data_IF_396614599367
#
_entry.id   IF_396614599367
#
_cell.length_a   1.000
_cell.length_b   1.000
_cell.length_c   1.000
_cell.angle_alpha   90.00
_cell.angle_beta   90.00
_cell.angle_gamma   90.00
#
_symmetry.space_group_name_H-M   'P 1'
#
loop_
_entity.id
_entity.type
_entity.pdbx_description
1 polymer ?
#
# COMPACT_ATOMS: atom_id res chain seq x y z
N UNK A 1 2.85 29.14 -7.69
CA UNK A 1 3.98 28.65 -6.10
C UNK A 1 3.27 26.96 -6.31
N UNK A 2 4.17 26.00 -6.14
CA UNK A 2 4.34 24.44 -6.23
C UNK A 2 4.16 24.43 -4.81
N UNK A 3 3.11 23.70 -4.45
CA UNK A 3 2.32 23.71 -2.78
C UNK A 3 3.97 22.22 -2.67
N UNK A 4 4.42 22.78 -1.44
CA UNK A 4 5.41 21.81 -1.06
C UNK A 4 4.85 20.15 -0.69
N UNK A 5 5.21 19.63 -1.12
CA UNK A 5 4.55 18.24 -0.36
C UNK A 5 5.55 17.72 0.73
N UNK A 6 4.46 18.74 1.76
CA UNK A 6 5.54 18.51 2.90
C UNK A 6 5.13 17.11 3.73
N UNK A 7 4.66 16.09 2.97
CA UNK A 7 5.09 14.85 3.29
C UNK A 7 6.16 14.06 2.35
N UNK A 8 6.52 12.79 2.93
CA UNK A 8 7.11 11.94 1.80
C UNK A 8 6.58 10.51 1.88
N UNK A 9 6.19 9.84 0.89
CA UNK A 9 6.11 8.35 1.09
C UNK A 9 7.00 7.76 0.54
N UNK A 10 7.66 6.69 1.55
CA UNK A 10 8.79 5.71 0.83
C UNK A 10 7.95 4.13 1.24
N UNK A 11 7.97 3.25 0.43
CA UNK A 11 7.20 1.56 0.49
C UNK A 11 8.98 0.85 0.23
N UNK A 12 8.83 0.41 1.57
CA UNK A 12 9.45 -1.19 1.55
C UNK A 12 8.75 -2.33 1.43
N UNK A 13 9.31 -3.77 1.68
CA UNK A 13 8.55 -4.78 1.54
C UNK A 13 9.26 -5.93 2.20
N UNK A 14 9.07 -6.81 3.42
CA UNK A 14 9.34 -8.18 3.88
C UNK A 14 8.55 -9.38 3.22
N UNK A 15 9.40 -10.31 2.27
CA UNK A 15 8.88 -11.71 1.76
C UNK A 15 9.41 -12.59 2.53
N UNK A 16 8.52 -13.53 3.30
CA UNK A 16 9.20 -14.74 3.73
C UNK A 16 8.14 -15.76 3.48
N UNK A 17 8.55 -16.93 2.81
CA UNK A 17 7.44 -17.38 2.33
C UNK A 17 6.53 -17.08 1.50
N UNK A 18 5.34 -17.21 1.91
CA UNK A 18 3.84 -17.13 1.68
C UNK A 18 3.42 -15.67 1.99
N UNK A 19 4.48 -15.29 3.30
CA UNK A 19 3.79 -13.89 4.02
C UNK A 19 4.40 -13.00 3.47
N UNK A 20 4.06 -11.43 2.99
CA UNK A 20 4.29 -10.34 2.31
C UNK A 20 3.52 -9.14 3.22
N UNK A 21 4.39 -8.46 3.72
CA UNK A 21 4.21 -7.30 4.28
C UNK A 21 4.89 -5.78 3.38
N UNK A 22 3.76 -4.97 3.03
CA UNK A 22 4.32 -3.36 2.35
C UNK A 22 4.21 -3.13 3.44
N UNK A 23 5.51 -2.47 3.91
CA UNK A 23 5.77 -1.07 4.83
C UNK A 23 5.38 0.16 3.90
N UNK A 24 4.71 1.20 4.49
CA UNK A 24 4.66 2.91 3.99
C UNK A 24 5.35 3.05 5.14
N UNK A 25 6.24 4.31 4.57
CA UNK A 25 6.82 5.16 5.58
C UNK A 25 6.48 6.41 5.78
N UNK A 26 5.49 7.27 6.56
CA UNK A 26 5.89 8.64 6.28
C UNK A 26 5.93 9.74 6.64
N UNK A 27 7.36 9.99 6.16
CA UNK A 27 7.59 11.49 6.83
C UNK A 27 7.43 12.78 6.90
N UNK A 28 7.07 13.35 7.62
CA UNK A 28 6.36 14.45 8.12
C UNK A 28 7.54 15.95 7.30
N UNK A 29 8.00 16.30 6.22
CA UNK A 29 9.19 17.59 6.12
C UNK A 29 8.99 18.87 5.98
N UNK A 30 7.52 18.83 7.24
CA UNK A 30 7.19 20.39 7.46
C UNK A 30 7.36 20.88 8.45
N UNK A 31 7.32 22.02 8.64
CA UNK A 31 8.01 22.95 10.21
C UNK A 31 6.76 22.86 10.65
N UNK A 32 5.37 22.16 10.75
CA UNK A 32 5.18 22.23 11.42
C UNK A 32 3.89 20.54 11.66
N UNK A 33 3.18 20.29 13.38
CA UNK A 33 2.51 19.03 13.12
C UNK A 33 1.56 18.55 11.91
N UNK A 34 1.83 17.54 11.71
CA UNK A 34 1.03 17.31 10.71
C UNK A 34 -0.17 15.91 11.33
N UNK A 35 -1.39 15.83 10.87
CA UNK A 35 -2.58 15.52 11.33
C UNK A 35 -3.41 14.41 9.99
N UNK A 36 -3.76 13.31 9.93
CA UNK A 36 -4.37 12.38 9.50
C UNK A 36 -5.09 11.11 9.87
N UNK A 37 -5.53 10.25 8.93
CA UNK A 37 -6.36 9.42 9.52
C UNK A 37 -5.94 8.31 8.27
N UNK A 38 -5.53 7.04 8.93
CA UNK A 38 -4.66 6.43 8.61
C UNK A 38 -5.49 4.84 9.05
N UNK A 39 -6.10 3.99 8.44
CA UNK A 39 -6.87 2.84 8.62
C UNK A 39 -6.66 1.66 7.25
N UNK A 40 -6.54 0.44 7.45
CA UNK A 40 -6.76 -0.29 6.19
C UNK A 40 -7.54 -1.49 6.62
N UNK A 41 -8.32 -1.54 8.38
CA UNK A 41 -9.20 -2.53 8.55
C UNK A 41 -10.36 -2.74 7.81
N UNK A 42 -10.60 -1.94 6.63
CA UNK A 42 -11.51 -2.81 6.07
C UNK A 42 -10.96 -2.90 4.34
N UNK A 43 -9.77 -2.88 4.30
CA UNK A 43 -9.22 -3.12 2.97
C UNK A 43 -9.56 -1.63 1.88
N UNK A 44 -9.93 -1.08 2.80
CA UNK A 44 -9.92 0.42 1.68
C UNK A 44 -8.60 0.73 1.45
N UNK A 45 -7.45 1.23 2.19
CA UNK A 45 -6.18 2.30 1.72
C UNK A 45 -6.09 0.78 0.27
N UNK A 46 -5.86 -0.29 0.94
CA UNK A 46 -4.83 -1.11 -0.41
C UNK A 46 -5.97 -0.92 -1.47
N UNK A 47 -6.81 -0.65 -1.22
CA UNK A 47 -7.67 -1.09 -2.99
C UNK A 47 -7.41 0.32 -3.29
N UNK A 48 -7.63 1.31 -2.85
CA UNK A 48 -7.63 2.82 -3.48
C UNK A 48 -5.45 2.77 -4.19
N UNK A 49 -5.35 2.91 -3.05
CA UNK A 49 -3.76 3.47 -3.13
C UNK A 49 -2.90 2.36 -3.66
N UNK A 50 -3.00 0.99 -3.78
CA UNK A 50 -1.72 0.31 -4.56
C UNK A 50 -2.26 -0.08 -5.39
N UNK A 51 -1.24 0.01 -6.68
CA UNK A 51 -0.99 -0.11 -7.89
C UNK A 51 0.08 -0.96 -8.60
N UNK A 52 0.02 -2.20 -9.08
CA UNK A 52 0.88 -3.47 -9.49
C UNK A 52 1.63 -2.29 -11.13
N UNK A 53 2.36 -3.12 -11.50
CA UNK A 53 3.35 -2.58 -12.64
C UNK A 53 4.01 -3.58 -13.12
N UNK A 54 3.87 -4.58 -14.25
CA UNK A 54 5.23 -5.42 -14.84
C UNK A 54 6.69 -4.83 -15.25
N UNK A 55 6.91 -5.62 -15.76
CA UNK A 55 8.76 -5.45 -16.47
C UNK A 55 8.28 -4.07 -17.46
N UNK A 56 7.46 -3.71 -18.10
CA UNK A 56 7.26 -2.95 -19.20
C UNK A 56 6.43 -1.84 -18.76
N UNK A 57 6.58 -1.46 -17.48
CA UNK A 57 5.22 -0.37 -17.16
C UNK A 57 4.03 -0.46 -17.56
N UNK A 58 3.82 -1.63 -17.46
CA UNK A 58 2.15 -1.78 -18.27
C UNK A 58 1.40 -2.07 -16.38
N UNK A 59 0.29 -1.16 -16.41
CA UNK A 59 -0.29 -1.92 -15.05
C UNK A 59 -0.79 -2.94 -14.93
N UNK A 60 -0.35 -3.87 -13.74
CA UNK A 60 -1.37 -5.29 -13.86
C UNK A 60 -2.90 -5.14 -13.62
N UNK A 61 -3.40 -6.10 -13.77
CA UNK A 61 -4.60 -5.75 -13.77
C UNK A 61 -5.23 -6.55 -12.58
N UNK A 62 -5.96 -6.06 -11.88
CA UNK A 62 -6.53 -6.16 -10.22
C UNK A 62 -7.35 -7.62 -10.87
N UNK A 63 -7.22 -9.03 -10.08
CA UNK A 63 -7.74 -9.75 -9.91
C UNK A 63 -8.84 -9.84 -9.60
N UNK A 64 -9.12 -9.78 -8.07
CA UNK A 64 -10.14 -9.39 -7.46
C UNK A 64 -9.99 -8.45 -6.81
N UNK A 65 -11.55 -7.33 -6.23
CA UNK A 65 -11.91 -6.80 -5.15
C UNK A 65 -12.94 -7.25 -4.44
N UNK A 66 -12.22 -7.89 -3.11
CA UNK A 66 -13.38 -8.13 -2.16
C UNK A 66 -13.67 -6.85 -1.30
N UNK A 67 -15.34 -6.89 -1.52
CA UNK A 67 -15.82 -5.84 -0.83
C UNK A 67 -15.83 -6.46 0.10
N UNK A 68 -15.13 -6.49 1.25
CA UNK A 68 -15.85 -6.92 2.74
C UNK A 68 -16.70 -5.17 2.48
N UNK A 69 -18.15 -5.92 2.76
CA UNK A 69 -19.10 -4.54 3.41
C UNK A 69 -18.80 -4.87 4.86
N UNK A 70 -18.48 -4.01 5.77
CA UNK A 70 -18.04 -3.84 7.22
C UNK A 70 -19.90 -3.26 7.21
N UNK A 71 -20.29 -4.66 8.18
CA UNK A 71 -21.09 -3.98 8.53
C UNK A 71 -21.03 -3.02 9.83
N UNK A 72 -21.94 -2.21 8.87
CA UNK A 72 -21.37 -0.13 9.76
C UNK A 72 -20.56 -0.38 11.19
N UNK A 73 -19.62 -0.61 11.47
CA UNK A 73 -19.08 -0.29 12.87
C UNK A 73 -17.79 0.72 11.98
N UNK A 74 -18.49 1.87 12.39
CA UNK A 74 -17.74 2.87 12.09
C UNK A 74 -17.10 3.09 13.33
N UNK A 75 -15.96 2.10 13.73
CA UNK A 75 -15.18 2.13 14.42
C UNK A 75 -13.98 3.66 14.26
N UNK A 76 -13.67 4.38 15.58
CA UNK A 76 -13.29 5.74 15.27
C UNK A 76 -11.53 5.72 15.00
N UNK A 77 -11.54 5.83 14.17
CA UNK A 77 -9.85 5.28 13.58
C UNK A 77 -9.79 6.54 14.13
N UNK A 78 -7.94 6.15 14.85
CA UNK A 78 -7.20 7.36 15.62
C UNK A 78 -7.04 7.80 14.23
N UNK A 79 -6.54 9.26 15.05
CA UNK A 79 -6.16 10.47 14.59
C UNK A 79 -4.98 9.89 14.43
N UNK A 80 -4.02 10.09 13.46
CA UNK A 80 -2.19 10.11 13.24
C UNK A 80 -1.96 11.74 13.99
N UNK A 81 -0.99 11.58 14.63
CA UNK A 81 0.27 13.26 14.84
C UNK A 81 1.15 13.04 13.99
N UNK A 82 1.89 13.17 13.57
CA UNK A 82 3.02 13.17 12.86
C UNK A 82 3.92 14.67 13.45
N UNK A 83 5.20 14.32 14.16
CA UNK A 83 5.77 15.96 14.21
C UNK A 83 6.87 16.33 13.35
N UNK A 84 7.33 17.83 13.14
CA UNK A 84 8.11 17.73 12.35
C UNK A 84 9.00 16.70 12.09
N UNK A 85 9.09 16.46 11.10
CA UNK A 85 10.91 15.70 10.86
C UNK A 85 10.89 14.49 11.45
N UNK A 86 9.95 13.23 11.25
CA UNK A 86 9.14 12.15 12.37
C UNK A 86 9.10 11.78 10.84
N UNK A 87 8.78 10.43 11.46
CA UNK A 87 8.52 9.07 10.64
C UNK A 87 7.56 8.31 10.69
N UNK A 88 6.71 7.94 10.17
CA UNK A 88 5.36 6.56 10.60
C UNK A 88 5.12 5.70 9.69
N UNK A 89 5.82 4.66 10.24
CA UNK A 89 5.75 2.99 9.63
C UNK A 89 3.98 2.50 9.95
N UNK A 90 3.41 2.21 8.43
CA UNK A 90 2.63 1.17 8.73
C UNK A 90 2.72 0.25 7.69
N UNK A 91 1.88 -0.57 8.37
CA UNK A 91 1.95 -2.38 7.35
C UNK A 91 0.36 -2.17 6.67
N UNK A 92 0.67 -2.93 5.50
CA UNK A 92 -0.30 -3.70 4.65
C UNK A 92 0.43 -5.76 4.79
N UNK A 93 -0.10 -5.64 5.37
CA UNK A 93 0.45 -7.67 5.13
C UNK A 93 -0.86 -8.10 4.10
N UNK A 94 -0.14 -9.28 3.41
CA UNK A 94 -0.72 -9.68 2.21
C UNK A 94 -0.10 -11.14 2.34
N UNK A 95 -0.63 -12.22 1.35
CA UNK A 95 -0.38 -13.14 1.22
C UNK A 95 -0.14 -13.39 -0.06
N UNK A 96 1.02 -14.36 -0.47
CA UNK A 96 1.10 -15.00 -1.89
C UNK A 96 0.69 -16.37 -1.97
N UNK A 97 -0.06 -16.65 -3.01
CA UNK A 97 -0.30 -17.94 -2.83
C UNK A 97 -0.59 -18.52 -4.86
N UNK A 98 -1.01 -19.74 -4.50
CA UNK A 98 -1.33 -19.48 -6.28
C UNK A 98 -3.15 -20.21 -6.51
N UNK A 99 -3.43 -20.10 -7.37
CA UNK A 99 -4.97 -20.11 -7.70
C UNK A 99 -5.20 -20.30 -9.03
N UNK A 100 -5.81 -21.18 -9.49
CA UNK A 100 -6.32 -21.73 -10.80
C UNK A 100 -5.03 -21.46 -11.78
N UNK A 101 -3.71 -22.15 -11.41
CA UNK A 101 -2.48 -21.44 -11.79
C UNK A 101 -1.55 -20.46 -12.47
N UNK A 102 -1.95 -19.44 -11.73
CA UNK A 102 -1.92 -18.28 -11.40
C UNK A 102 -1.16 -18.08 -10.03
N UNK A 103 -0.17 -17.17 -10.30
CA UNK A 103 0.56 -16.49 -8.67
C UNK A 103 -0.30 -15.62 -8.48
N UNK A 104 -0.90 -15.18 -7.09
CA UNK A 104 -1.68 -14.58 -6.80
C UNK A 104 -0.57 -13.84 -5.53
N UNK A 105 -0.59 -12.16 -5.63
CA UNK A 105 -0.99 -11.16 -4.13
C UNK A 105 -1.59 -10.85 -3.93
N UNK A 106 -2.55 -10.96 -2.45
CA UNK A 106 -3.77 -10.82 -1.91
C UNK A 106 -3.36 -9.77 -0.75
N UNK A 107 -3.79 -8.71 -0.96
CA UNK A 107 -4.05 -7.63 0.49
C UNK A 107 -5.45 -8.01 1.13
N UNK A 108 -5.38 -7.35 2.32
CA UNK A 108 -7.15 -6.88 2.58
C UNK A 108 -7.65 -6.35 1.36
N UNK A 109 -8.87 -6.60 1.22
CA UNK A 109 -9.32 -5.66 -0.14
C UNK A 109 -9.11 -5.98 -1.36
N UNK A 110 -7.80 -5.82 -1.74
CA UNK A 110 -7.63 -6.25 -3.05
C UNK A 110 -6.51 -7.38 -3.73
N UNK A 111 -6.57 -7.87 -4.63
CA UNK A 111 -6.02 -9.32 -5.45
C UNK A 111 -5.24 -8.98 -6.42
N UNK A 112 -3.84 -9.27 -6.83
CA UNK A 112 -3.59 -8.79 -8.09
C UNK A 112 -3.04 -10.34 -8.85
N UNK A 113 -2.97 -10.73 -10.24
CA UNK A 113 -2.01 -11.65 -10.66
C UNK A 113 -0.97 -11.08 -11.15
N UNK A 114 0.18 -11.50 -10.37
CA UNK A 114 1.69 -11.01 -10.48
C UNK A 114 2.40 -12.26 -11.10
N UNK A 115 3.18 -11.76 -12.18
CA UNK A 115 4.01 -12.46 -12.86
C UNK A 115 4.93 -13.67 -12.19
N UNK A 116 5.03 -14.61 -12.62
CA UNK A 116 5.61 -15.77 -11.72
C UNK A 116 6.99 -16.13 -12.28
N UNK A 117 7.92 -15.62 -11.21
CA UNK A 117 9.30 -16.13 -11.24
C UNK A 117 10.44 -14.76 -12.07
N UNK A 118 9.30 -13.69 -11.89
CA UNK A 118 9.64 -12.10 -12.79
C UNK A 118 9.53 -11.08 -11.36
N UNK A 119 10.39 -9.50 -11.39
CA UNK A 119 10.21 -8.52 -11.48
C UNK A 119 9.09 -7.95 -11.93
N UNK A 120 8.15 -7.07 -10.63
CA UNK A 120 6.61 -6.93 -10.85
C UNK A 120 7.54 -5.26 -9.79
N UNK A 121 6.51 -3.99 -10.49
CA UNK A 121 6.90 -2.57 -9.11
C UNK A 121 5.61 -2.64 -8.44
N UNK A 122 5.65 -2.21 -6.99
CA UNK A 122 4.62 -1.86 -6.54
C UNK A 122 4.65 -0.03 -6.23
N UNK A 123 3.59 1.31 -6.62
CA UNK A 123 3.13 2.14 -5.82
C UNK A 123 2.42 2.38 -5.21
N UNK A 124 2.18 3.20 -3.95
CA UNK A 124 1.46 3.41 -3.21
C UNK A 124 1.27 5.01 -3.18
N UNK A 125 -0.17 5.43 -3.05
CA UNK A 125 -0.49 7.00 -3.65
C UNK A 125 -1.72 6.77 -2.21
N UNK A 126 -1.21 7.56 -1.24
CA UNK A 126 -2.09 8.53 -0.18
C UNK A 126 -2.40 9.68 0.10
N UNK A 127 -3.33 10.38 -0.06
CA UNK A 127 -3.64 11.80 0.35
C UNK A 127 -2.85 12.79 -0.96
N UNK A 128 -2.95 11.78 -2.51
CA UNK A 128 -2.63 12.43 -3.36
C UNK A 128 -1.08 12.89 -3.44
N UNK A 129 -0.26 11.67 -2.50
CA UNK A 129 1.27 11.46 -2.55
C UNK A 129 1.65 10.18 -2.97
N UNK A 130 2.49 10.48 -4.09
CA UNK A 130 2.87 9.07 -4.58
C UNK A 130 4.35 8.45 -3.70
N UNK A 131 4.28 7.57 -3.80
CA UNK A 131 5.66 6.68 -3.33
C UNK A 131 6.65 6.48 -3.89
N UNK A 132 7.60 5.91 -3.77
CA UNK A 132 8.80 5.95 -4.44
C UNK A 132 8.02 4.26 -5.58
N UNK A 133 8.62 3.62 -6.36
CA UNK A 133 8.35 2.88 -7.29
C UNK A 133 9.09 1.70 -6.79
N UNK A 134 8.62 0.52 -6.35
CA UNK A 134 9.27 -0.23 -5.65
C UNK A 134 9.00 -1.65 -6.35
N UNK A 135 10.62 -2.18 -6.57
CA UNK A 135 10.74 -3.43 -7.60
C UNK A 135 10.42 -4.45 -6.58
N UNK A 136 10.20 -5.45 -7.13
CA UNK A 136 9.57 -6.93 -5.99
C UNK A 136 9.66 -8.21 -6.52
N UNK A 137 10.44 -9.01 -6.02
CA UNK A 137 10.42 -10.83 -6.39
C UNK A 137 9.65 -11.23 -5.35
N UNK A 138 9.01 -12.51 -5.94
CA UNK A 138 7.86 -13.19 -5.00
C UNK A 138 8.96 -14.41 -5.69
#
# INVERSE_FOLDING_TARGET
>A
MMNAINMKHDISYHLKENRFILYLDITNHSGEERKFYFSNETGRLARNGIRLFDAKDAEIEIYERAFMSPAYNAEPVSENRLPPNETQRFEFPAKVFEEDGEQILSFKGISFRIPRNEKFYITFEFSRILSNKLEVVV
#
